data_IF_999748718315
#
_entry.id   IF_999748718315
#
_cell.length_a   1.000
_cell.length_b   1.000
_cell.length_c   1.000
_cell.angle_alpha   90.00
_cell.angle_beta   90.00
_cell.angle_gamma   90.00
#
_symmetry.space_group_name_H-M   'P 1'
#
loop_
_entity.id
_entity.type
_entity.pdbx_description
1 polymer ?
#
# COMPACT_ATOMS: atom_id res chain seq x y z
N UNK A 1 -6.96 5.64 27.65
CA UNK A 1 -6.97 4.97 26.74
C UNK A 1 -7.56 5.69 25.78
N UNK A 2 -7.04 6.07 24.78
CA UNK A 2 -7.26 7.09 23.48
C UNK A 2 -7.94 5.96 22.39
N UNK A 3 -8.67 5.76 22.39
CA UNK A 3 -9.13 5.67 20.63
C UNK A 3 -9.18 6.22 19.23
N UNK A 4 -8.62 5.71 18.07
CA UNK A 4 -8.04 6.50 16.77
C UNK A 4 -8.48 5.83 15.73
N UNK A 5 -8.76 6.35 14.61
CA UNK A 5 -8.64 5.99 12.75
C UNK A 5 -9.82 5.76 12.67
N UNK A 6 -10.14 5.11 11.78
CA UNK A 6 -11.15 4.55 10.79
C UNK A 6 -12.48 4.09 11.58
N UNK A 7 -12.61 3.14 12.72
CA UNK A 7 -13.47 2.36 13.43
C UNK A 7 -13.81 3.84 14.53
N UNK A 8 -13.22 4.66 15.03
CA UNK A 8 -13.41 5.51 15.47
C UNK A 8 -14.37 6.73 14.77
N UNK A 9 -14.11 7.23 12.89
CA UNK A 9 -14.92 7.50 13.09
C UNK A 9 -16.01 6.68 12.32
N UNK A 10 -16.50 5.33 12.11
CA UNK A 10 -17.53 4.73 11.67
C UNK A 10 -18.32 3.94 12.64
N UNK A 11 -17.72 4.00 13.65
CA UNK A 11 -18.06 2.91 14.34
C UNK A 11 -18.13 3.83 16.57
N UNK A 12 -18.15 4.88 16.20
CA UNK A 12 -18.18 5.52 17.50
C UNK A 12 -18.92 5.16 18.34
N UNK A 13 -20.83 5.02 18.51
CA UNK A 13 -21.30 4.98 19.47
C UNK A 13 -20.77 3.44 19.68
N UNK A 14 -20.73 2.43 19.65
CA UNK A 14 -20.32 1.27 19.56
C UNK A 14 -18.69 0.99 20.57
N UNK A 15 -17.52 2.23 20.20
CA UNK A 15 -16.99 2.82 21.09
C UNK A 15 -16.87 2.93 22.38
N UNK A 16 -17.75 3.74 22.35
CA UNK A 16 -18.51 4.39 23.83
C UNK A 16 -18.55 3.75 24.36
N UNK A 17 -19.40 2.33 24.36
CA UNK A 17 -19.76 1.02 25.65
C UNK A 17 -18.87 -0.20 25.76
N UNK A 18 -17.48 -0.02 25.45
CA UNK A 18 -16.68 -0.48 25.57
C UNK A 18 -15.44 0.09 26.90
N UNK A 19 -15.71 -0.81 27.87
CA UNK A 19 -15.55 -0.81 29.34
C UNK A 19 -13.58 -0.04 29.29
N UNK A 20 -13.25 0.99 29.54
CA UNK A 20 -11.81 1.66 29.62
C UNK A 20 -11.22 2.33 29.12
N UNK A 21 -12.18 2.76 27.44
CA UNK A 21 -11.80 3.85 26.66
C UNK A 21 -12.22 5.26 27.48
N UNK A 22 -11.38 6.18 27.13
CA UNK A 22 -11.40 7.49 27.59
C UNK A 22 -11.51 8.50 26.77
N UNK A 23 -10.97 8.66 25.56
CA UNK A 23 -10.99 8.77 24.51
C UNK A 23 -11.43 8.62 22.99
N UNK A 24 -12.29 8.83 22.15
CA UNK A 24 -12.39 8.56 20.91
C UNK A 24 -12.11 9.51 20.08
N UNK A 25 -11.27 9.52 19.15
CA UNK A 25 -10.78 10.43 18.08
C UNK A 25 -11.14 9.85 16.89
N UNK A 26 -12.18 10.96 15.85
CA UNK A 26 -12.75 10.66 14.86
C UNK A 26 -11.38 10.97 13.60
N UNK A 27 -11.57 11.09 12.34
CA UNK A 27 -10.69 10.82 11.60
C UNK A 27 -10.14 12.49 11.13
N UNK A 28 -11.00 13.64 11.37
CA UNK A 28 -10.44 14.77 11.57
C UNK A 28 -9.79 15.57 12.79
N UNK A 29 -9.81 14.80 14.08
CA UNK A 29 -8.91 15.30 15.23
C UNK A 29 -7.95 14.51 14.98
N UNK A 30 -7.48 13.38 14.55
CA UNK A 30 -6.38 12.89 14.81
C UNK A 30 -5.10 12.75 14.36
N UNK A 31 -4.86 14.01 13.62
CA UNK A 31 -3.48 14.50 13.22
C UNK A 31 -2.97 15.55 14.32
N UNK A 32 -4.11 16.10 15.30
CA UNK A 32 -4.32 16.87 16.36
C UNK A 32 -4.31 16.38 17.71
N UNK A 33 -4.08 14.39 17.60
CA UNK A 33 -4.46 14.21 18.77
C UNK A 33 -3.63 14.75 20.43
N UNK A 34 -2.28 15.50 20.20
CA UNK A 34 -2.09 15.71 21.26
C UNK A 34 -2.60 16.64 21.70
N UNK A 35 -3.23 17.75 21.18
CA UNK A 35 -3.89 19.15 21.21
C UNK A 35 -4.67 18.59 22.25
N UNK A 36 -5.52 17.35 22.49
CA UNK A 36 -6.80 16.96 22.98
C UNK A 36 -6.56 16.24 24.00
N UNK A 37 -5.41 15.91 24.49
CA UNK A 37 -4.78 15.22 25.92
C UNK A 37 -4.61 16.39 26.26
N UNK A 38 -4.87 15.89 28.28
CA UNK A 38 -3.68 16.90 28.71
C UNK A 38 -2.75 16.52 29.47
N UNK A 39 -2.31 17.38 30.03
CA UNK A 39 -0.34 16.97 30.74
C UNK A 39 -0.45 15.26 31.31
N UNK A 40 0.84 15.32 30.81
CA UNK A 40 0.74 13.57 31.41
C UNK A 40 0.50 13.25 32.73
N UNK A 41 0.74 13.74 33.67
CA UNK A 41 0.51 14.77 35.48
C UNK A 41 -1.00 14.42 35.65
N UNK A 42 -2.02 14.90 34.61
CA UNK A 42 -3.25 15.12 34.91
C UNK A 42 -4.19 13.89 34.26
N UNK A 43 -3.14 12.98 33.39
CA UNK A 43 -4.36 11.57 32.74
C UNK A 43 -4.93 11.03 33.63
N UNK A 44 -6.14 11.23 33.96
CA UNK A 44 -6.61 10.40 34.61
C UNK A 44 -7.84 9.45 33.52
N UNK A 45 -8.80 8.07 34.27
CA UNK A 45 -9.46 7.53 34.40
C UNK A 45 -11.05 8.47 33.81
N UNK A 46 -11.36 8.70 32.50
CA UNK A 46 -12.96 9.38 32.37
C UNK A 46 -13.88 8.81 32.52
N UNK A 47 -14.94 8.92 33.63
CA UNK A 47 -16.15 7.91 33.80
C UNK A 47 -17.06 7.76 32.56
N UNK A 48 -16.70 8.04 31.46
CA UNK A 48 -16.94 8.31 30.40
C UNK A 48 -16.21 8.84 29.54
N UNK A 49 -16.53 7.68 27.59
CA UNK A 49 -15.31 8.54 26.75
C UNK A 49 -15.86 10.01 26.49
N UNK A 50 -14.46 10.39 26.29
CA UNK A 50 -14.94 11.98 25.75
C UNK A 50 -15.12 11.99 23.94
N UNK A 51 -15.69 12.05 23.59
CA UNK A 51 -15.75 12.09 22.05
C UNK A 51 -15.92 13.32 20.99
N UNK A 52 -14.84 12.80 20.21
CA UNK A 52 -14.37 14.27 19.46
C UNK A 52 -14.50 13.33 18.10
N UNK A 53 -15.82 13.64 17.92
CA UNK A 53 -16.10 13.20 15.77
C UNK A 53 -16.91 14.58 15.39
N UNK A 54 -16.94 14.57 14.11
CA UNK A 54 -17.43 14.91 13.21
C UNK A 54 -18.19 14.08 12.21
N UNK A 55 -19.23 14.29 11.61
CA UNK A 55 -20.17 13.64 10.63
C UNK A 55 -19.38 14.21 9.06
N UNK A 56 -19.01 15.55 9.23
CA UNK A 56 -17.94 15.92 7.87
C UNK A 56 -16.98 16.10 8.30
N UNK A 57 -15.99 15.50 7.50
CA UNK A 57 -14.65 15.89 7.26
C UNK A 57 -14.46 16.63 5.93
N UNK A 58 -13.75 17.71 6.45
CA UNK A 58 -13.28 18.88 5.82
C UNK A 58 -12.72 18.09 4.04
N UNK A 59 -12.94 19.03 2.96
CA UNK A 59 -12.23 18.95 2.07
C UNK A 59 -10.72 19.89 1.48
N UNK A 60 -10.99 20.83 2.61
CA UNK A 60 -9.78 21.27 1.78
C UNK A 60 -8.17 20.20 2.61
N UNK A 61 -6.89 20.35 1.48
CA UNK A 61 -5.83 20.03 1.69
C UNK A 61 -5.30 20.11 2.86
N UNK A 62 -4.66 19.27 3.41
CA UNK A 62 -3.90 19.42 4.78
C UNK A 62 -2.15 19.18 4.92
N UNK A 63 -1.68 19.69 6.04
CA UNK A 63 -0.41 19.45 6.11
C UNK A 63 -0.68 18.13 7.76
N UNK A 64 0.57 17.76 7.51
CA UNK A 64 1.08 17.10 8.85
C UNK A 64 2.33 17.61 9.89
N UNK A 65 1.64 17.94 10.86
CA UNK A 65 3.31 18.97 11.78
C UNK A 65 3.76 17.95 12.40
N UNK A 66 5.71 18.05 11.98
CA UNK A 66 6.97 17.47 12.51
C UNK A 66 7.08 16.70 11.11
N UNK A 67 7.99 15.63 11.99
CA UNK A 67 8.42 15.13 10.69
C UNK A 67 8.14 13.40 11.83
N UNK A 68 7.79 12.22 10.56
CA UNK A 68 7.52 10.64 11.27
C UNK A 68 8.83 10.62 11.55
N UNK A 69 8.29 9.68 12.65
CA UNK A 69 9.55 8.80 13.49
C UNK A 69 9.09 7.31 13.39
N UNK A 70 10.07 6.58 12.47
CA UNK A 70 9.89 5.49 11.97
C UNK A 70 11.32 4.70 12.17
N UNK A 71 11.00 3.44 13.04
CA UNK A 71 11.75 2.48 13.20
C UNK A 71 12.34 1.61 12.20
N UNK A 72 11.65 1.58 10.95
CA UNK A 72 11.60 1.27 9.98
C UNK A 72 12.69 1.52 8.84
N UNK A 73 13.46 0.59 8.06
CA UNK A 73 14.35 1.48 7.29
C UNK A 73 13.81 2.34 6.14
N UNK A 74 12.55 1.70 5.51
CA UNK A 74 11.81 2.52 4.99
C UNK A 74 11.01 3.44 5.51
N UNK A 75 10.82 4.79 4.48
CA UNK A 75 10.02 5.44 6.12
C UNK A 75 8.40 5.49 5.16
N UNK A 76 7.24 5.74 5.64
CA UNK A 76 5.79 6.55 4.93
C UNK A 76 5.71 7.44 4.83
N UNK A 77 5.48 8.00 3.71
CA UNK A 77 5.19 9.46 3.16
C UNK A 77 4.20 9.35 2.62
N UNK A 78 3.41 9.78 3.68
CA UNK A 78 1.65 10.17 3.69
C UNK A 78 1.70 11.26 3.10
N UNK A 79 1.01 11.59 1.38
CA UNK A 79 0.64 12.40 0.66
C UNK A 79 -0.83 12.67 0.16
N UNK A 80 -1.14 11.70 0.32
CA UNK A 80 -2.89 11.93 0.56
C UNK A 80 -3.82 11.06 1.56
N UNK A 81 -5.28 11.63 1.46
CA UNK A 81 -6.17 10.77 2.73
C UNK A 81 -7.49 10.74 1.62
N UNK A 82 -8.43 10.00 2.31
CA UNK A 82 -9.75 9.97 1.35
C UNK A 82 -9.77 9.44 0.60
N UNK A 83 -11.28 9.52 -0.56
CA UNK A 83 -11.26 8.88 -1.70
C UNK A 83 -12.82 9.09 -2.48
N UNK A 84 -12.95 9.36 -3.12
CA UNK A 84 -13.97 9.57 -4.01
C UNK A 84 -14.40 8.41 -5.00
N UNK A 85 -13.97 7.37 -4.83
CA UNK A 85 -14.76 6.28 -5.37
C UNK A 85 -15.07 5.64 -4.46
N UNK A 86 -16.56 5.67 -4.63
CA UNK A 86 -18.11 4.72 -3.90
C UNK A 86 -18.09 3.40 -4.12
N UNK A 87 -16.62 2.86 -3.90
CA UNK A 87 -16.55 0.97 -4.21
C UNK A 87 -17.69 0.74 -3.32
N UNK A 88 -18.34 -0.21 -3.83
CA UNK A 88 -19.80 -0.97 -2.89
C UNK A 88 -19.35 -1.51 -1.98
N UNK A 89 -18.23 -2.18 -1.37
CA UNK A 89 -17.60 -2.84 -0.39
C UNK A 89 -16.91 -1.35 0.57
N UNK A 90 -16.49 -0.77 -0.18
CA UNK A 90 -15.13 0.38 0.43
C UNK A 90 -16.13 1.10 1.77
N UNK A 91 -15.43 1.34 2.87
CA UNK A 91 -15.90 2.46 3.87
C UNK A 91 -15.07 3.55 3.96
N UNK A 92 -14.20 3.74 3.57
CA UNK A 92 -13.13 4.66 3.50
C UNK A 92 -14.04 5.80 3.07
N UNK A 93 -14.94 6.20 2.29
CA UNK A 93 -15.34 7.19 1.99
C UNK A 93 -15.94 8.09 3.18
N UNK A 94 -16.44 7.47 4.02
CA UNK A 94 -17.17 7.50 5.18
C UNK A 94 -16.40 8.08 6.10
N UNK A 95 -15.54 7.14 6.38
CA UNK A 95 -14.06 6.67 7.45
C UNK A 95 -13.59 8.17 7.30
N UNK A 96 -12.80 8.38 6.05
CA UNK A 96 -12.03 9.37 5.91
C UNK A 96 -12.44 10.50 4.96
N UNK A 97 -13.55 10.59 4.53
CA UNK A 97 -13.81 11.62 3.48
C UNK A 97 -13.68 11.51 1.94
N UNK A 98 -13.57 13.05 1.40
CA UNK A 98 -12.93 13.03 -0.07
C UNK A 98 -11.62 13.05 -0.25
N UNK A 99 -10.91 12.68 -1.34
CA UNK A 99 -9.95 12.69 -1.48
C UNK A 99 -9.39 14.13 -1.11
N UNK A 100 -8.39 14.11 -0.53
CA UNK A 100 -7.42 15.94 -0.31
C UNK A 100 -5.54 14.92 -0.56
N UNK A 101 -5.02 16.60 -0.69
CA UNK A 101 -4.06 16.22 -0.92
C UNK A 101 -3.00 16.94 0.39
N UNK A 102 -1.64 15.90 0.62
CA UNK A 102 -1.46 17.10 1.33
C UNK A 102 -0.60 18.29 0.92
N UNK A 103 -0.22 19.48 1.28
CA UNK A 103 0.56 20.47 0.56
C UNK A 103 1.77 19.96 0.50
N UNK A 104 2.36 20.07 -0.53
CA UNK A 104 3.40 20.14 -1.19
C UNK A 104 4.67 20.63 -0.61
N UNK A 105 4.96 21.48 0.00
CA UNK A 105 5.90 22.06 0.49
C UNK A 105 6.19 21.34 1.92
N UNK A 106 4.62 21.16 2.52
CA UNK A 106 4.97 20.34 3.57
C UNK A 106 5.02 19.22 3.53
N UNK A 107 4.98 18.25 2.26
CA UNK A 107 5.52 16.73 1.75
C UNK A 107 7.32 17.12 1.77
N UNK A 108 7.18 17.57 0.82
CA UNK A 108 8.88 17.98 0.65
C UNK A 108 9.94 18.03 2.12
N UNK A 109 9.31 18.99 3.30
CA UNK A 109 9.72 19.40 4.66
C UNK A 109 9.91 18.40 5.28
N UNK A 110 8.97 17.52 5.12
CA UNK A 110 8.91 16.04 5.73
C UNK A 110 9.90 14.85 5.22
N UNK A 111 9.70 15.31 3.82
CA UNK A 111 11.05 14.05 2.78
C UNK A 111 12.61 14.78 3.50
N UNK A 112 13.10 16.12 3.45
CA UNK A 112 13.89 16.29 3.80
C UNK A 112 14.34 16.12 5.01
N UNK A 113 13.58 15.78 6.14
CA UNK A 113 13.75 15.44 7.62
C UNK A 113 13.50 14.10 7.46
N UNK A 114 12.86 13.20 6.56
CA UNK A 114 13.22 11.90 6.80
C UNK A 114 14.79 11.23 6.26
N UNK A 115 15.20 12.18 5.02
CA UNK A 115 16.79 11.75 4.48
C UNK A 115 17.47 12.30 5.52
N UNK A 116 17.24 13.70 6.17
CA UNK A 116 18.18 13.76 7.76
C UNK A 116 18.31 12.55 8.42
N UNK A 117 17.61 12.01 8.56
CA UNK A 117 17.21 10.56 9.70
C UNK A 117 18.12 9.45 9.19
N UNK A 118 18.51 9.86 7.41
CA UNK A 118 18.83 8.09 7.15
C UNK A 118 17.57 7.50 6.45
N UNK A 119 16.47 7.56 6.39
CA UNK A 119 15.56 6.93 5.49
C UNK A 119 16.27 7.15 3.98
N UNK A 120 16.70 6.43 2.95
CA UNK A 120 17.00 6.12 2.03
C UNK A 120 15.81 5.94 1.28
N UNK A 121 14.86 5.17 1.44
CA UNK A 121 13.64 4.88 0.64
C UNK A 121 12.63 5.51 1.23
N UNK A 122 11.47 6.20 0.70
CA UNK A 122 10.46 7.00 1.11
C UNK A 122 9.63 6.33 0.44
N UNK A 123 8.02 5.87 0.98
CA UNK A 123 6.99 4.93 0.61
C UNK A 123 6.25 6.14 -0.17
N UNK A 124 5.49 6.35 -0.58
CA UNK A 124 4.26 7.34 -1.20
C UNK A 124 3.20 6.46 -0.48
N UNK A 125 2.50 7.01 0.36
CA UNK A 125 0.98 6.77 1.17
C UNK A 125 0.11 7.41 0.60
N UNK A 126 -1.29 6.97 0.80
CA UNK A 126 -2.60 7.71 1.14
C UNK A 126 -3.36 5.93 0.50
N UNK A 127 -4.88 6.42 0.25
CA UNK A 127 -5.92 5.96 0.03
C UNK A 127 -5.98 5.56 -1.69
N UNK A 128 -6.01 6.63 -2.56
CA UNK A 128 -6.04 6.94 -3.35
C UNK A 128 -4.64 7.79 -3.88
N UNK A 129 -3.73 7.19 -4.30
CA UNK A 129 -2.61 8.30 -4.39
C UNK A 129 -2.29 8.95 -5.93
N UNK A 130 -2.56 8.48 -6.76
CA UNK A 130 -3.09 9.17 -8.23
C UNK A 130 -4.20 10.23 -7.97
N UNK A 131 -5.19 10.53 -7.25
CA UNK A 131 -6.01 11.46 -7.36
C UNK A 131 -4.91 12.55 -6.20
N UNK A 132 -3.90 12.76 -6.12
CA UNK A 132 -3.13 13.74 -5.62
C UNK A 132 -3.33 14.67 -7.07
N UNK A 133 -3.30 16.09 -6.42
CA UNK A 133 -3.14 17.01 -6.75
C UNK A 133 -3.08 18.33 -5.95
N UNK A 134 -2.19 19.08 -5.81
CA UNK A 134 -2.34 20.44 -5.12
C UNK A 134 -1.82 21.49 -5.87
N UNK A 135 -2.42 22.63 -5.77
CA UNK A 135 -1.51 24.18 -6.83
C UNK A 135 -1.27 23.81 -8.08
N UNK A 136 -1.55 23.11 -9.02
CA UNK A 136 -1.81 22.48 -9.79
C UNK A 136 -0.94 21.61 -10.45
N UNK A 137 -0.35 20.98 -9.48
CA UNK A 137 0.61 19.53 -9.57
C UNK A 137 0.07 18.63 -9.10
N UNK A 138 0.32 17.60 -10.10
CA UNK A 138 0.25 15.77 -10.28
C UNK A 138 1.06 15.32 -9.34
N UNK A 139 0.73 13.97 -8.99
CA UNK A 139 1.48 13.19 -8.49
C UNK A 139 2.75 12.66 -9.25
N UNK A 140 2.62 13.03 -10.73
CA UNK A 140 4.43 12.90 -11.04
C UNK A 140 4.89 14.14 -10.76
N UNK A 141 4.56 15.07 -10.85
CA UNK A 141 5.30 16.78 -10.43
C UNK A 141 5.49 15.97 -9.29
N UNK A 142 5.05 15.92 -8.01
CA UNK A 142 5.73 15.42 -6.58
C UNK A 142 6.59 14.88 -6.22
N UNK A 143 6.21 13.58 -7.54
CA UNK A 143 7.92 12.78 -7.65
C UNK A 143 9.13 13.64 -8.03
N UNK A 144 8.96 13.97 -9.10
CA UNK A 144 9.91 14.96 -9.37
C UNK A 144 10.71 15.78 -8.54
N UNK A 145 9.47 16.24 -7.84
CA UNK A 145 10.41 17.47 -6.62
C UNK A 145 10.78 16.47 -5.39
N UNK A 146 10.53 15.21 -5.03
CA UNK A 146 11.27 14.37 -3.46
C UNK A 146 11.94 13.80 -4.28
N UNK A 147 12.02 13.45 -6.05
CA UNK A 147 13.59 12.78 -6.25
C UNK A 147 14.70 13.71 -6.17
N UNK A 148 14.33 15.10 -6.04
CA UNK A 148 15.49 16.12 -6.30
C UNK A 148 16.15 16.14 -5.09
N UNK A 149 15.62 15.64 -3.71
CA UNK A 149 16.20 15.65 -2.54
C UNK A 149 17.09 14.76 -1.88
N UNK A 150 18.28 15.51 -1.74
CA UNK A 150 19.65 14.47 -1.04
C UNK A 150 19.46 13.51 0.08
N UNK A 151 20.03 12.57 -0.48
CA UNK A 151 19.99 11.56 0.68
C UNK A 151 18.89 10.50 0.36
N UNK A 152 17.26 11.07 -0.18
CA UNK A 152 16.85 10.03 -0.76
C UNK A 152 17.59 9.32 -1.80
N UNK A 153 17.33 8.06 -2.10
CA UNK A 153 17.67 6.82 -2.75
C UNK A 153 16.37 6.11 -3.57
N UNK A 154 15.72 6.56 -3.09
CA UNK A 154 14.34 5.40 -3.45
C UNK A 154 13.11 5.87 -3.73
N UNK A 155 12.52 6.09 -4.31
CA UNK A 155 10.71 6.90 -3.96
C UNK A 155 9.67 5.64 -4.89
N UNK A 156 9.26 4.67 -3.78
CA UNK A 156 8.15 3.61 -3.93
C UNK A 156 6.73 4.01 -3.65
N UNK A 157 5.76 4.07 -4.82
CA UNK A 157 4.85 4.20 -5.25
C UNK A 157 4.13 2.77 -4.00
N UNK A 158 3.09 3.01 -3.52
CA UNK A 158 2.78 2.14 -2.64
C UNK A 158 1.40 1.56 -3.32
N UNK A 159 0.04 1.13 -3.07
CA UNK A 159 -1.36 0.90 -3.70
C UNK A 159 -1.54 2.35 -4.68
N UNK A 160 -1.93 2.09 -5.64
CA UNK A 160 -2.10 3.00 -6.44
C UNK A 160 -3.56 2.30 -8.00
N UNK A 161 -4.72 2.98 -7.87
CA UNK A 161 -5.77 2.73 -8.33
C UNK A 161 -5.93 3.03 -9.62
N UNK A 162 -5.82 1.77 -10.61
CA UNK A 162 -5.43 1.41 -12.22
C UNK A 162 -5.74 2.85 -13.11
N UNK A 163 -6.96 3.56 -12.92
CA UNK A 163 -7.45 4.27 -13.51
C UNK A 163 -6.62 5.67 -13.47
N UNK A 164 -5.92 5.90 -12.53
CA UNK A 164 -5.15 6.97 -12.03
C UNK A 164 -4.01 6.92 -12.36
N UNK A 165 -3.08 6.44 -13.03
CA UNK A 165 -1.91 6.05 -13.20
C UNK A 165 -1.89 6.77 -15.14
N UNK A 166 -1.05 7.82 -15.17
CA UNK A 166 -1.07 8.31 -16.73
C UNK A 166 0.34 7.88 -16.76
N UNK A 167 0.12 7.64 -18.42
CA UNK A 167 1.54 7.06 -19.33
C UNK A 167 2.53 7.61 -19.05
N UNK A 168 2.78 9.22 -18.66
CA UNK A 168 3.51 9.95 -18.62
C UNK A 168 4.41 9.37 -17.08
N UNK A 169 3.55 8.82 -16.37
CA UNK A 169 4.15 8.35 -15.10
C UNK A 169 5.02 7.00 -15.35
N UNK A 170 4.37 6.26 -16.07
CA UNK A 170 4.78 4.79 -16.40
C UNK A 170 6.34 4.98 -17.52
N UNK A 171 6.55 6.05 -18.27
CA UNK A 171 7.25 6.52 -19.24
C UNK A 171 8.58 7.17 -18.16
N UNK A 172 7.91 8.01 -17.19
CA UNK A 172 8.67 8.53 -16.07
C UNK A 172 9.77 7.26 -15.14
N UNK A 173 9.04 6.12 -14.61
CA UNK A 173 9.34 5.07 -14.34
C UNK A 173 10.77 4.38 -14.78
N UNK A 174 10.70 4.50 -16.32
CA UNK A 174 12.22 4.16 -17.00
C UNK A 174 13.15 4.77 -17.26
N UNK A 175 13.31 6.02 -16.87
CA UNK A 175 13.87 6.97 -16.50
C UNK A 175 15.11 7.92 -15.30
N UNK A 176 14.29 7.43 -14.81
CA UNK A 176 13.97 8.03 -13.01
C UNK A 176 15.24 6.88 -12.39
N UNK A 177 16.31 7.53 -12.44
CA UNK A 177 17.26 6.93 -11.53
C UNK A 177 16.83 6.23 -9.56
N UNK A 178 15.61 7.22 -9.02
CA UNK A 178 15.02 6.72 -7.73
C UNK A 178 13.98 6.22 -7.55
N UNK A 179 13.32 5.98 -8.74
CA UNK A 179 11.89 5.96 -8.56
C UNK A 179 11.62 4.44 -8.94
N UNK A 180 10.91 3.44 -7.91
CA UNK A 180 11.38 1.86 -7.67
C UNK A 180 10.12 1.46 -8.91
N UNK A 181 10.88 0.36 -10.00
CA UNK A 181 10.49 0.20 -11.11
C UNK A 181 8.87 -1.29 -10.19
N UNK A 182 8.17 -0.91 -9.46
CA UNK A 182 7.20 -1.51 -8.88
C UNK A 182 5.34 -0.78 -8.76
N UNK A 183 4.81 -1.14 -9.13
CA UNK A 183 3.54 -0.66 -8.93
C UNK A 183 2.39 -1.75 -8.24
N UNK A 184 1.77 -1.53 -7.18
CA UNK A 184 0.71 -2.54 -6.39
C UNK A 184 -0.82 -1.56 -7.14
N UNK A 185 -1.51 -2.72 -7.98
CA UNK A 185 -2.51 -1.96 -8.36
C UNK A 185 -3.51 -3.01 -8.70
N UNK A 186 -4.57 -2.58 -7.68
CA UNK A 186 -5.98 -3.76 -7.26
C UNK A 186 -6.67 -4.31 -8.09
N UNK A 187 -6.55 -5.39 -9.00
CA UNK A 187 -7.66 -5.83 -9.80
C UNK A 187 -9.24 -6.25 -8.95
N UNK A 188 -9.02 -6.49 -7.78
CA UNK A 188 -10.30 -7.08 -7.14
C UNK A 188 -10.87 -8.54 -7.25
N UNK A 189 -11.39 -8.61 -8.54
CA UNK A 189 -12.08 -9.47 -8.99
C UNK A 189 -11.62 -9.63 -10.58
N UNK A 190 -11.54 -10.87 -11.11
CA UNK A 190 -11.42 -10.92 -13.12
C UNK A 190 -12.51 -11.24 -13.49
N UNK A 191 -14.12 -10.84 -12.97
CA UNK A 191 -15.27 -10.82 -13.47
C UNK A 191 -15.80 -9.65 -13.81
N UNK A 192 -16.09 -9.32 -15.40
CA UNK A 192 -17.03 -7.89 -14.98
C UNK A 192 -18.22 -7.54 -14.22
N UNK A 193 -18.77 -8.74 -14.16
CA UNK A 193 -20.18 -8.42 -13.46
C UNK A 193 -19.94 -8.18 -11.70
N UNK A 194 -19.16 -8.98 -11.19
CA UNK A 194 -18.92 -8.82 -9.90
C UNK A 194 -17.76 -7.39 -9.57
N UNK A 195 -17.10 -7.39 -10.84
CA UNK A 195 -16.06 -5.46 -10.80
C UNK A 195 -17.13 -4.81 -11.08
N UNK A 196 -18.48 -4.48 -11.66
CA UNK A 196 -20.08 -3.83 -11.98
C UNK A 196 -20.43 -3.67 -10.70
N UNK A 197 -20.75 -4.97 -9.31
CA UNK A 197 -21.51 -4.88 -8.72
C UNK A 197 -20.62 -4.46 -7.25
N UNK A 198 -18.83 -4.40 -7.60
CA UNK A 198 -18.16 -3.55 -6.80
C UNK A 198 -17.81 -1.94 -7.09
N UNK A 199 -18.64 -1.68 -7.99
CA UNK A 199 -18.41 -0.30 -8.64
C UNK A 199 -17.06 -0.11 -9.10
N UNK A 200 -16.31 -0.99 -9.64
CA UNK A 200 -14.85 -0.40 -9.99
C UNK A 200 -15.45 0.32 -11.45
N UNK A 201 -14.77 1.22 -11.37
CA UNK A 201 -14.40 1.95 -12.93
C UNK A 201 -13.75 1.59 -14.01
N UNK A 202 -13.51 -0.03 -14.36
CA UNK A 202 -12.88 -0.67 -15.24
C UNK A 202 -13.20 -1.97 -14.96
N UNK A 203 -13.25 -2.44 -16.58
CA UNK A 203 -13.67 -3.36 -16.84
C UNK A 203 -12.24 -4.74 -17.09
N UNK A 204 -12.01 -5.65 -17.31
CA UNK A 204 -11.29 -7.05 -17.68
C UNK A 204 -10.81 -6.75 -18.58
N UNK A 205 -10.94 -6.31 -19.81
CA UNK A 205 -10.44 -5.72 -20.40
C UNK A 205 -9.81 -4.65 -20.77
N UNK A 206 -10.22 -3.64 -19.96
CA UNK A 206 -9.29 -1.99 -19.46
C UNK A 206 -8.36 -2.13 -18.96
N UNK A 207 -8.51 -3.26 -17.54
CA UNK A 207 -7.76 -3.33 -17.06
C UNK A 207 -5.94 -4.53 -17.45
N UNK A 208 -6.78 -5.35 -18.24
CA UNK A 208 -5.56 -6.06 -19.14
C UNK A 208 -4.56 -5.40 -19.95
N UNK A 209 -5.13 -4.50 -20.58
CA UNK A 209 -4.54 -3.57 -21.66
C UNK A 209 -3.53 -2.69 -20.55
N UNK A 210 -3.99 -2.21 -19.64
CA UNK A 210 -3.18 -1.22 -18.80
C UNK A 210 -2.48 -1.68 -18.32
N UNK A 211 -2.44 -3.16 -17.53
CA UNK A 211 -1.30 -4.13 -16.98
C UNK A 211 0.15 -4.35 -19.01
N UNK A 212 -0.31 -4.56 -19.29
CA UNK A 212 0.21 -5.05 -20.49
C UNK A 212 0.83 -4.42 -21.09
N UNK A 213 0.02 -3.32 -20.98
CA UNK A 213 1.03 -1.59 -21.62
C UNK A 213 2.02 -1.30 -20.43
N UNK A 214 1.59 -1.25 -19.32
CA UNK A 214 2.41 -1.02 -18.03
C UNK A 214 4.24 -1.71 -18.15
N UNK A 215 3.99 -3.35 -18.49
CA UNK A 215 5.19 -4.28 -18.42
C UNK A 215 5.84 -4.27 -19.65
N UNK A 216 4.92 -3.56 -20.93
CA UNK A 216 5.88 -3.35 -21.84
C UNK A 216 6.73 -2.18 -22.13
N UNK A 217 5.60 -0.86 -21.47
CA UNK A 217 7.04 0.38 -21.05
C UNK A 217 8.03 0.16 -19.94
N UNK A 218 8.08 -0.17 -18.93
CA UNK A 218 8.63 -0.64 -18.02
C UNK A 218 8.88 -1.95 -17.83
N UNK A 219 10.31 -2.28 -18.47
CA UNK A 219 11.24 -3.60 -18.42
C UNK A 219 11.18 -3.81 -16.65
N UNK A 220 11.18 -4.97 -16.06
CA UNK A 220 11.15 -5.82 -14.90
C UNK A 220 10.54 -4.93 -13.68
N UNK A 221 9.33 -4.66 -14.66
CA UNK A 221 8.31 -4.00 -13.75
C UNK A 221 7.92 -4.78 -12.56
N UNK A 222 7.95 -5.21 -11.24
CA UNK A 222 7.50 -5.83 -10.00
C UNK A 222 5.59 -5.20 -9.95
N UNK A 223 4.47 -6.19 -10.54
CA UNK A 223 3.60 -6.28 -10.27
C UNK A 223 2.77 -7.03 -8.82
N UNK A 224 2.45 -6.38 -7.93
CA UNK A 224 1.73 -6.61 -7.07
C UNK A 224 0.02 -6.44 -7.54
N UNK A 225 -0.71 -6.87 -6.92
CA UNK A 225 -2.46 -7.05 -6.55
C UNK A 225 -2.67 -7.19 -5.58
N UNK A 226 -4.19 -6.97 -5.36
CA UNK A 226 -5.28 -6.78 -4.42
C UNK A 226 -6.44 -7.72 -5.15
N UNK A 227 -6.82 -8.68 -4.64
CA UNK A 227 -7.98 -9.63 -4.88
C UNK A 227 -8.81 -10.19 -3.76
N UNK A 228 -10.49 -9.96 -4.10
CA UNK A 228 -11.28 -9.99 -2.83
C UNK A 228 -12.11 -11.40 -3.34
N UNK A 229 -12.01 -12.37 -2.66
CA UNK A 229 -13.26 -13.68 -2.75
C UNK A 229 -13.85 -13.35 -1.95
N UNK A 230 -15.45 -14.12 -1.94
CA UNK A 230 -16.16 -14.30 -0.98
C UNK A 230 -17.55 -12.63 -1.29
N UNK A 231 -17.13 -11.75 -2.01
CA UNK A 231 -17.54 -10.82 -2.72
C UNK A 231 -19.09 -11.21 -3.01
N UNK A 232 -20.50 -10.75 -2.75
CA UNK A 232 -21.66 -10.76 -2.57
C UNK A 232 -22.11 -11.29 -3.90
N UNK A 233 -22.56 -12.39 -4.55
CA UNK A 233 -22.83 -12.94 -6.09
C UNK A 233 -21.23 -13.52 -6.88
N UNK A 234 -20.45 -13.55 -6.07
CA UNK A 234 -19.47 -14.70 -6.64
C UNK A 234 -19.45 -15.89 -6.50
N UNK A 235 -20.54 -16.75 -7.45
CA UNK A 235 -20.89 -18.16 -7.63
C UNK A 235 -18.93 -19.31 -8.30
N UNK A 236 -19.38 -19.83 -8.54
CA UNK A 236 -18.33 -20.43 -9.48
C UNK A 236 -17.52 -20.23 -10.83
N UNK A 237 -18.01 -19.87 -11.93
CA UNK A 237 -18.06 -19.44 -12.70
C UNK A 237 -17.27 -17.62 -12.71
N UNK A 238 -17.53 -16.91 -12.02
CA UNK A 238 -16.86 -15.34 -11.59
C UNK A 238 -15.57 -15.90 -10.73
N UNK A 239 -15.37 -16.90 -9.62
CA UNK A 239 -14.19 -16.95 -8.91
C UNK A 239 -13.42 -17.39 -10.50
N UNK A 240 -14.00 -18.85 -11.02
CA UNK A 240 -13.00 -19.19 -12.37
C UNK A 240 -12.19 -18.25 -13.30
N UNK A 241 -13.35 -17.30 -13.55
CA UNK A 241 -12.91 -15.79 -14.37
C UNK A 241 -11.49 -15.30 -13.41
N UNK A 242 -11.90 -15.02 -12.24
CA UNK A 242 -10.57 -14.21 -11.51
C UNK A 242 -9.66 -15.06 -11.40
N UNK A 243 -9.41 -16.32 -11.34
CA UNK A 243 -8.69 -17.57 -11.35
C UNK A 243 -7.72 -17.12 -12.64
N UNK A 244 -8.66 -17.14 -13.58
CA UNK A 244 -7.87 -17.73 -15.14
C UNK A 244 -7.11 -16.28 -15.51
N UNK A 245 -7.60 -15.31 -15.14
CA UNK A 245 -7.28 -13.86 -15.36
C UNK A 245 -5.93 -13.31 -14.90
N UNK A 246 -5.92 -13.68 -13.46
CA UNK A 246 -4.94 -13.46 -12.40
C UNK A 246 -3.70 -14.63 -12.97
N UNK A 247 -3.96 -15.76 -13.07
CA UNK A 247 -2.80 -16.37 -14.15
C UNK A 247 -2.35 -16.19 -15.15
N UNK A 248 -3.03 -15.22 -15.74
CA UNK A 248 -2.51 -15.17 -17.45
C UNK A 248 -1.77 -14.07 -17.20
N UNK A 249 -2.11 -12.67 -16.30
CA UNK A 249 -1.66 -11.81 -16.24
C UNK A 249 -0.38 -11.65 -15.23
N UNK A 250 0.67 -10.89 -15.81
CA UNK A 250 2.47 -10.82 -15.39
C UNK A 250 2.87 -11.10 -14.23
N UNK A 251 1.29 -10.54 -12.74
CA UNK A 251 1.74 -10.23 -11.92
C UNK A 251 2.88 -11.07 -11.17
N UNK A 252 3.49 -10.53 -10.13
CA UNK A 252 4.54 -10.86 -9.56
C UNK A 252 4.28 -11.46 -7.95
N UNK A 253 3.09 -10.80 -7.58
CA UNK A 253 2.44 -11.59 -6.46
C UNK A 253 0.97 -10.91 -6.06
N UNK A 254 -0.16 -12.00 -5.32
CA UNK A 254 -0.96 -11.21 -5.07
C UNK A 254 -1.25 -11.24 -3.63
N UNK A 255 -1.82 -10.26 -3.42
CA UNK A 255 -2.63 -9.99 -1.98
C UNK A 255 -4.22 -10.66 -1.95
N UNK A 256 -4.34 -12.05 -1.13
CA UNK A 256 -5.58 -12.64 -1.56
C UNK A 256 -6.50 -11.85 0.34
N UNK A 257 -7.63 -11.41 -0.11
CA UNK A 257 -8.77 -11.19 1.46
C UNK A 257 -9.84 -11.61 0.93
N UNK A 258 -10.37 -11.98 2.00
CA UNK A 258 -11.71 -12.23 2.61
C UNK A 258 -12.67 -10.94 1.98
N UNK A 259 -14.08 -11.14 1.18
CA UNK A 259 -14.92 -9.76 1.92
C UNK A 259 -15.13 -9.97 3.21
N UNK A 260 -15.31 -8.61 3.56
CA UNK A 260 -15.81 -8.28 4.88
C UNK A 260 -16.83 -7.07 5.15
N UNK A 261 -17.72 -7.35 5.54
CA UNK A 261 -19.07 -6.72 5.26
C UNK A 261 -19.14 -5.84 6.44
N UNK A 262 -19.09 -4.20 5.84
CA UNK A 262 -19.08 -3.32 6.36
C UNK A 262 -20.20 -2.42 6.68
N UNK A 263 -20.64 -2.58 7.90
CA UNK A 263 -21.76 -1.51 7.83
C UNK A 263 -22.19 -0.23 7.21
N UNK A 264 -23.06 0.30 6.72
CA UNK A 264 -23.37 1.51 5.85
C UNK A 264 -22.47 1.37 4.63
N UNK A 265 -21.76 0.59 3.90
CA UNK A 265 -21.59 -0.01 2.84
C UNK A 265 -22.74 -0.49 1.67
N UNK A 266 -22.48 0.10 0.20
CA UNK A 266 -23.75 -1.01 -0.54
C UNK A 266 -23.89 -2.06 -0.85
N UNK A 267 -22.28 -3.04 -0.43
CA UNK A 267 -22.50 -4.56 -0.39
C UNK A 267 -22.82 -4.74 0.58
N UNK A 268 -23.03 -4.17 2.29
CA UNK A 268 -23.71 -4.74 3.27
C UNK A 268 -25.50 -4.99 3.34
N UNK A 269 -25.62 -4.48 1.82
CA UNK A 269 -27.33 -4.65 2.16
C UNK A 269 -27.64 -5.78 0.45
N UNK A 270 -26.12 -6.21 0.24
CA UNK A 270 -26.55 -7.56 -0.96
C UNK A 270 -26.75 -9.10 -0.11
N UNK A 271 -27.65 -9.55 -0.79
CA UNK A 271 -27.99 -10.77 0.01
C UNK A 271 -27.82 -11.92 -0.27
N UNK A 272 -27.06 -12.10 -1.86
CA UNK A 272 -26.61 -13.42 -2.78
C UNK A 272 -24.91 -13.55 -1.43
N UNK A 273 -24.84 -13.45 -0.50
CA UNK A 273 -23.54 -14.21 -0.05
C UNK A 273 -22.83 -15.36 0.04
N UNK A 274 -21.44 -15.48 -0.06
CA UNK A 274 -20.80 -16.67 -0.53
C UNK A 274 -20.24 -17.33 1.37
N UNK A 275 -21.02 -18.56 1.08
CA UNK A 275 -20.63 -19.37 2.18
C UNK A 275 -18.61 -18.98 2.92
N UNK A 276 -18.34 -19.06 3.76
CA UNK A 276 -17.20 -18.79 4.47
C UNK A 276 -16.26 -19.67 4.27
N UNK A 277 -16.57 -21.18 4.30
CA UNK A 277 -15.58 -22.73 3.70
C UNK A 277 -15.36 -22.16 2.63
N UNK A 278 -16.53 -21.54 1.37
CA UNK A 278 -15.96 -21.84 -0.23
C UNK A 278 -15.16 -20.41 -0.47
N UNK A 279 -15.28 -19.09 0.39
CA UNK A 279 -14.36 -18.13 0.11
C UNK A 279 -13.06 -18.62 0.96
N UNK A 280 -13.01 -19.61 2.39
CA UNK A 280 -11.31 -20.15 2.15
C UNK A 280 -10.97 -21.01 1.62
N UNK A 281 -11.94 -21.71 0.84
CA UNK A 281 -10.84 -22.57 -0.64
C UNK A 281 -10.45 -21.50 -1.47
N UNK A 282 -11.37 -20.70 -1.61
CA UNK A 282 -11.12 -19.81 -3.07
C UNK A 282 -9.24 -18.63 -2.79
N UNK A 283 -9.82 -18.33 -1.08
CA UNK A 283 -8.19 -18.10 -0.81
C UNK A 283 -7.12 -18.50 -0.56
N UNK A 284 -7.48 -20.16 -0.47
CA UNK A 284 -5.72 -20.83 -0.56
C UNK A 284 -5.58 -21.14 -1.58
N UNK A 285 -6.86 -21.98 -2.90
CA UNK A 285 -6.24 -21.43 -4.27
C UNK A 285 -5.36 -20.02 -5.07
N UNK A 286 -6.32 -18.84 -4.68
CA UNK A 286 -5.41 -17.96 -5.35
C UNK A 286 -3.98 -17.90 -4.53
N UNK A 287 -3.58 -17.70 -3.02
CA UNK A 287 -2.65 -17.67 -2.70
C UNK A 287 -1.43 -19.00 -2.87
N UNK A 288 -1.89 -20.19 -3.94
CA UNK A 288 -0.99 -21.23 -3.83
C UNK A 288 -0.82 -20.69 -5.56
N UNK A 289 -1.44 -19.80 -6.10
CA UNK A 289 -1.11 -19.12 -7.49
C UNK A 289 -0.25 -18.14 -7.30
N UNK A 290 -0.38 -16.99 -5.91
CA UNK A 290 0.13 -16.15 -5.66
C UNK A 290 2.11 -16.77 -5.45
N UNK A 291 1.51 -17.61 -4.51
CA UNK A 291 3.37 -18.26 -3.95
C UNK A 291 3.74 -19.02 -5.32
N UNK A 292 3.54 -19.66 -6.69
CA UNK A 292 4.24 -20.07 -7.43
C UNK A 292 4.49 -18.95 -8.62
N UNK A 293 3.63 -17.41 -8.70
CA UNK A 293 3.99 -16.77 -9.37
C UNK A 293 5.39 -15.90 -8.96
N UNK A 294 4.99 -15.72 -7.62
CA UNK A 294 6.46 -15.04 -6.77
C UNK A 294 7.89 -15.86 -7.15
N UNK A 295 7.69 -17.09 -7.27
CA UNK A 295 8.89 -17.87 -7.10
C UNK A 295 9.46 -17.88 -8.91
N UNK A 296 8.17 -17.89 -9.72
CA UNK A 296 8.49 -17.53 -11.31
C UNK A 296 9.45 -15.97 -11.69
N UNK A 297 8.73 -14.80 -10.64
CA UNK A 297 9.23 -13.30 -10.93
C UNK A 297 10.70 -13.63 -10.15
N UNK A 298 10.77 -14.15 -9.05
CA UNK A 298 12.33 -14.30 -8.61
C UNK A 298 13.40 -14.80 -9.38
N UNK A 299 13.03 -15.82 -9.93
CA UNK A 299 13.80 -16.84 -11.00
C UNK A 299 14.44 -16.05 -12.12
N UNK A 300 13.55 -14.86 -12.45
CA UNK A 300 14.36 -14.04 -13.55
C UNK A 300 15.33 -13.24 -13.60
N UNK A 301 15.29 -13.27 -12.04
CA UNK A 301 16.88 -12.87 -11.61
C UNK A 301 17.72 -13.52 -11.39
N UNK A 302 18.04 -14.83 -11.14
CA UNK A 302 18.84 -15.91 -10.98
C UNK A 302 19.94 -15.85 -11.92
N UNK A 303 21.34 -15.37 -11.18
CA UNK A 303 22.27 -15.01 -12.17
C UNK A 303 22.51 -13.82 -12.60
N UNK A 304 21.69 -12.73 -11.66
CA UNK A 304 21.51 -11.82 -11.99
C UNK A 304 21.84 -10.86 -10.74
N UNK A 305 22.69 -9.62 -11.46
CA UNK A 305 23.10 -8.66 -9.94
C UNK A 305 22.01 -7.98 -9.85
N UNK A 306 22.04 -7.54 -8.52
CA UNK A 306 20.53 -6.68 -8.34
C UNK A 306 20.80 -5.40 -7.45
N UNK A 307 20.82 -4.20 -7.39
CA UNK A 307 20.76 -3.67 -5.73
C UNK A 307 19.53 -3.76 -4.59
N UNK A 308 20.42 -4.23 -3.53
CA UNK A 308 19.36 -4.67 -2.50
C UNK A 308 19.56 -3.40 -1.14
N UNK A 309 18.24 -3.30 -1.39
CA UNK A 309 18.37 -1.93 0.27
C UNK A 309 17.85 -3.24 1.33
N UNK A 310 18.96 -3.25 2.44
CA UNK A 310 18.73 -4.35 3.87
C UNK A 310 18.29 -3.25 4.68
N UNK A 311 17.04 -4.33 5.23
CA UNK A 311 16.77 -3.86 6.38
C UNK A 311 16.84 -4.07 7.57
N UNK A 312 16.51 -6.25 7.87
CA UNK A 312 16.71 -6.56 9.20
C UNK A 312 17.85 -7.79 9.14
N UNK A 313 17.79 -8.39 9.73
CA UNK A 313 18.48 -10.14 9.80
C UNK A 313 17.45 -11.05 10.48
N UNK A 314 17.05 -11.75 9.88
CA UNK A 314 16.52 -13.21 10.63
C UNK A 314 16.85 -13.92 11.50
N UNK A 315 16.13 -14.86 12.05
CA UNK A 315 17.22 -15.64 13.02
C UNK A 315 17.40 -16.73 12.37
N UNK A 316 17.94 -17.38 11.15
CA UNK A 316 18.89 -17.45 10.05
C UNK A 316 19.72 -16.94 10.24
N UNK A 317 19.83 -15.93 10.47
CA UNK A 317 21.29 -14.87 10.54
C UNK A 317 21.25 -13.81 9.19
N UNK A 318 20.54 -13.89 7.90
CA UNK A 318 20.51 -13.38 6.85
C UNK A 318 20.53 -12.14 6.86
N UNK A 319 20.61 -11.40 6.33
CA UNK A 319 20.29 -10.06 5.93
C UNK A 319 19.63 -9.81 4.93
N UNK A 320 18.03 -9.67 5.44
CA UNK A 320 16.96 -9.61 4.30
C UNK A 320 16.71 -8.28 3.64
N UNK A 321 17.00 -8.22 2.84
CA UNK A 321 16.52 -6.65 1.85
C UNK A 321 15.74 -6.99 0.68
N UNK A 322 15.06 -5.82 0.25
CA UNK A 322 14.48 -5.57 -1.03
C UNK A 322 15.58 -5.00 -1.95
N UNK A 323 14.49 -5.42 -3.53
CA UNK A 323 15.29 -4.50 -4.93
C UNK A 323 14.29 -3.25 -5.04
N UNK A 324 14.70 -2.43 -5.67
CA UNK A 324 13.36 -1.75 -6.54
C UNK A 324 12.06 -2.18 -7.04
N UNK A 325 12.14 -3.58 -7.68
CA UNK A 325 11.22 -4.15 -8.14
C UNK A 325 10.42 -4.85 -7.02
N UNK A 326 10.49 -4.93 -5.47
CA UNK A 326 10.06 -5.43 -4.83
C UNK A 326 10.52 -7.52 -4.54
N UNK A 327 11.57 -7.71 -5.52
CA UNK A 327 12.03 -9.02 -4.71
C UNK A 327 12.83 -8.97 -3.55
N UNK A 328 11.99 -9.98 -2.35
CA UNK A 328 12.86 -10.11 -1.11
C UNK A 328 14.01 -10.69 -1.45
N UNK A 329 15.30 -10.06 -1.03
CA UNK A 329 16.56 -10.81 -1.08
C UNK A 329 17.63 -11.39 -0.06
N UNK A 330 17.73 -12.12 0.37
CA UNK A 330 18.61 -12.87 1.65
C UNK A 330 20.12 -13.35 1.44
N UNK A 331 21.04 -12.14 1.91
CA UNK A 331 22.41 -12.62 1.99
C UNK A 331 22.82 -12.74 3.68
N UNK A 332 23.68 -13.78 3.20
CA UNK A 332 24.80 -14.06 4.27
C UNK A 332 26.40 -13.01 4.38
N UNK A 333 25.77 -12.46 5.37
CA UNK A 333 27.27 -11.39 5.54
C UNK A 333 27.69 -11.16 7.25
N UNK A 334 29.33 -10.92 7.03
CA UNK A 334 29.43 -11.17 8.60
C UNK A 334 29.64 -9.48 9.13
N UNK A 335 29.69 -8.72 8.47
CA UNK A 335 29.21 -6.92 7.92
C UNK A 335 27.41 -6.58 8.53
N UNK A 336 27.77 -5.65 8.73
CA UNK A 336 26.49 -5.25 9.32
C UNK A 336 25.96 -4.49 7.90
N UNK A 337 24.90 -4.95 7.00
CA UNK A 337 24.62 -4.78 5.95
C UNK A 337 23.15 -3.70 6.63
N UNK A 338 22.56 -2.93 7.54
CA UNK A 338 21.53 -2.30 8.11
C UNK A 338 21.40 -0.68 7.38
N UNK A 339 20.05 -0.43 6.48
CA UNK A 339 20.06 0.58 5.53
C UNK A 339 21.01 0.68 5.13
N UNK A 340 21.58 -0.02 4.23
CA UNK A 340 22.80 0.07 2.90
C UNK A 340 22.00 -0.64 1.61
N UNK A 341 22.06 0.07 0.69
CA UNK A 341 21.84 -0.37 -0.69
C UNK A 341 23.31 -1.12 -0.98
N UNK A 342 23.15 -2.46 -1.61
CA UNK A 342 24.20 -3.28 -1.81
C UNK A 342 24.12 -4.16 -3.30
N UNK A 343 24.86 -4.45 -3.89
CA UNK A 343 24.76 -5.28 -4.85
C UNK A 343 24.80 -6.56 -4.75
N UNK A 344 24.12 -7.59 -5.44
CA UNK A 344 23.76 -8.71 -4.72
C UNK A 344 23.58 -9.50 -6.25
N UNK A 345 24.72 -10.52 -6.38
CA UNK A 345 24.29 -11.80 -7.40
C UNK A 345 23.53 -12.68 -6.75
N UNK A 346 22.04 -12.55 -7.41
CA UNK A 346 21.26 -14.03 -6.88
C UNK A 346 21.32 -15.34 -7.22
N UNK A 347 21.78 -16.17 -6.44
CA UNK A 347 21.85 -17.54 -6.51
C UNK A 347 20.98 -18.39 -6.68
N UNK A 348 20.10 -18.06 -5.96
CA UNK A 348 19.36 -19.09 -5.41
C UNK A 348 17.74 -18.77 -5.00
N UNK A 349 16.81 -19.23 -5.57
CA UNK A 349 15.00 -18.64 -5.18
C UNK A 349 14.85 -19.89 -4.77
N UNK A 350 14.03 -19.59 -3.15
CA UNK A 350 13.06 -20.61 -2.35
C UNK A 350 11.77 -19.92 -2.10
N UNK A 351 10.95 -20.49 -1.69
CA UNK A 351 9.73 -19.45 -1.59
C UNK A 351 9.92 -18.26 -0.98
N UNK A 352 9.45 -17.28 -1.21
CA UNK A 352 8.98 -15.63 -1.06
C UNK A 352 10.63 -14.98 -0.65
N UNK A 353 11.42 -15.64 -0.89
CA UNK A 353 12.99 -15.54 -0.59
C UNK A 353 13.90 -15.81 -1.98
N UNK A 354 14.52 -14.79 -2.60
CA UNK A 354 15.69 -14.95 -3.44
C UNK A 354 16.79 -14.69 -2.59
N UNK A 355 18.04 -15.54 -2.73
CA UNK A 355 19.70 -15.68 -2.15
C UNK A 355 20.64 -15.39 -3.00
N UNK A 356 21.17 -14.81 -2.15
CA UNK A 356 22.37 -14.34 -3.10
C UNK A 356 23.71 -14.37 -2.37
N UNK A 357 24.65 -13.49 -2.89
CA UNK A 357 26.22 -12.74 -2.45
C UNK A 357 26.64 -11.69 -2.81
N UNK A 358 26.61 -11.02 -2.04
CA UNK A 358 27.19 -9.56 -1.95
C UNK A 358 28.49 -9.54 -3.62
N UNK A 359 28.38 -8.86 -4.30
CA UNK A 359 29.67 -7.96 -5.68
C UNK A 359 30.40 -7.84 -4.74
N UNK A 360 31.67 -8.37 -4.43
CA UNK A 360 33.50 -8.07 -3.94
C UNK A 360 33.11 -6.86 -5.05
N UNK A 361 33.14 -5.91 -4.44
CA UNK A 361 33.85 -4.62 -5.29
C UNK A 361 35.22 -4.66 -5.10
N UNK A 362 36.56 -5.48 -5.98
CA UNK A 362 37.46 -5.38 -6.25
C UNK A 362 38.33 -3.76 -5.73
N UNK A 363 39.03 -3.62 -4.47
CA UNK A 363 39.55 -2.46 -4.11
C UNK A 363 40.71 -2.02 -4.88
#
# INVERSE_FOLDING_TARGET
>A
MAVTGCYAQTGAEGLRRVPGIDLIVGSRYKMHLPDYLPAPQALCKQPAPHLLHTRKIDRDDFVISGVGHYESTRANLKIQDGCTFMCSFCIIPFARGHERSRRVDDVLREAEGLAERGHRELVLTGVNIGQYREGGRSLLDLIQCLEQIDGVERIRISSIEPTTIPDELLDYMTTSPKVCRYLHVPLQSGDNGILQAMHRRYTVKEYTAFIEKAVRLVPDLGLGTDIMVGFPGEGEKEFANTLALANSLPFAYFHVFNFSRRPGTAAARMTDTVRPATAKIRSRTLAELSRAKRVAFYQRYLDQTVPVLFETRDATGLWIGLTGNYVRVGVAAGSDLSNRICEVVVTGVMDGLAVGQLVEIGL
#
